data_IF_084924210373
#
_entry.id   IF_084924210373
#
_cell.length_a   1.000
_cell.length_b   1.000
_cell.length_c   1.000
_cell.angle_alpha   90.00
_cell.angle_beta   90.00
_cell.angle_gamma   90.00
#
_symmetry.space_group_name_H-M   'P 1'
#
loop_
_entity.id
_entity.type
_entity.pdbx_description
1 polymer ?
#
# COMPACT_ATOMS: atom_id res chain seq x y z
N UNK A 1 -8.90 40.15 14.29
CA UNK A 1 -8.25 39.63 13.14
C UNK A 1 -9.33 39.02 12.25
N UNK A 2 -9.44 39.65 11.12
CA UNK A 2 -10.46 39.01 9.59
C UNK A 2 -9.92 37.87 9.58
N UNK A 3 -11.23 37.08 9.69
CA UNK A 3 -10.77 35.48 8.87
C UNK A 3 -9.99 35.09 7.67
N UNK A 4 -9.66 33.84 7.75
CA UNK A 4 -9.09 33.49 5.96
C UNK A 4 -9.74 34.01 4.89
N UNK A 5 -11.05 34.26 5.05
CA UNK A 5 -12.19 34.58 3.74
C UNK A 5 -11.99 35.94 3.76
N UNK A 6 -11.76 36.74 2.67
CA UNK A 6 -12.47 38.21 2.80
C UNK A 6 -14.11 38.87 2.97
N UNK A 7 -14.10 39.40 4.20
CA UNK A 7 -15.89 39.27 4.28
C UNK A 7 -16.03 40.49 2.59
N UNK A 8 -16.98 40.32 2.29
CA UNK A 8 -18.26 41.18 1.38
C UNK A 8 -18.63 42.50 2.28
N UNK A 9 -18.69 43.88 1.67
CA UNK A 9 -19.60 44.82 2.50
C UNK A 9 -20.68 44.71 3.89
N UNK A 10 -21.53 43.55 3.28
CA UNK A 10 -22.43 43.28 3.46
C UNK A 10 -21.88 41.59 4.40
N UNK A 11 -20.69 41.41 5.46
CA UNK A 11 -20.37 40.32 5.98
C UNK A 11 -20.30 38.99 5.38
N UNK A 12 -21.32 38.58 4.13
CA UNK A 12 -20.68 37.56 3.75
C UNK A 12 -19.44 37.19 3.36
N UNK A 13 -19.10 35.89 3.22
CA UNK A 13 -17.87 35.87 2.53
C UNK A 13 -18.01 36.03 1.11
N UNK A 14 -16.94 36.27 -0.03
CA UNK A 14 -16.61 36.37 -1.20
C UNK A 14 -16.93 35.00 -1.74
N UNK A 15 -18.03 34.53 -2.78
CA UNK A 15 -17.79 33.24 -2.94
C UNK A 15 -16.89 32.49 -4.07
N UNK A 16 -15.90 33.47 -4.43
CA UNK A 16 -14.97 33.52 -5.43
C UNK A 16 -13.80 32.99 -4.25
N UNK A 17 -13.46 33.76 -3.63
CA UNK A 17 -12.56 33.30 -2.61
C UNK A 17 -12.69 31.58 -1.84
N UNK A 18 -14.14 31.21 -1.74
CA UNK A 18 -14.25 30.14 -0.95
C UNK A 18 -14.65 29.19 -2.32
N UNK A 19 -14.56 29.46 -3.66
CA UNK A 19 -14.19 28.25 -4.53
C UNK A 19 -12.98 28.49 -5.15
N UNK A 20 -12.03 28.86 -4.88
CA UNK A 20 -10.36 29.15 -4.66
C UNK A 20 -9.99 28.23 -3.94
N UNK A 21 -10.05 28.31 -2.89
CA UNK A 21 -9.90 27.37 -1.76
C UNK A 21 -9.95 25.81 -1.96
N UNK A 22 -11.54 25.77 -2.18
CA UNK A 22 -12.28 24.93 -2.40
C UNK A 22 -11.20 23.81 -3.59
N UNK A 23 -11.52 24.34 -4.97
CA UNK A 23 -10.40 23.92 -5.81
C UNK A 23 -9.24 23.88 -5.54
N UNK A 24 -7.98 24.49 -4.84
CA UNK A 24 -6.90 24.13 -4.12
C UNK A 24 -6.97 23.17 -3.48
N UNK A 25 -8.10 22.93 -2.60
CA UNK A 25 -7.99 21.40 -1.26
C UNK A 25 -8.44 19.88 -2.49
N UNK A 26 -9.63 20.19 -3.17
CA UNK A 26 -9.73 19.09 -3.91
C UNK A 26 -9.66 18.68 -5.64
N UNK A 27 -8.45 19.62 -5.76
CA UNK A 27 -7.55 19.42 -7.10
C UNK A 27 -6.62 19.58 -6.78
N UNK A 28 -6.09 20.69 -6.38
CA UNK A 28 -4.27 21.66 -6.15
C UNK A 28 -4.11 20.34 -5.06
N UNK A 29 -4.26 20.51 -4.23
CA UNK A 29 -3.70 18.81 -3.09
C UNK A 29 -3.64 18.21 -3.53
N UNK A 30 -4.74 17.07 -3.90
CA UNK A 30 -4.63 15.86 -4.97
C UNK A 30 -3.01 15.88 -6.13
N UNK A 31 -3.00 16.54 -6.99
CA UNK A 31 -1.96 17.05 -7.62
C UNK A 31 -0.68 17.06 -7.63
N UNK A 32 -0.65 18.27 -6.45
CA UNK A 32 0.74 18.10 -5.49
C UNK A 32 1.31 16.96 -5.07
N UNK A 33 -0.08 15.94 -4.02
CA UNK A 33 0.74 15.02 -3.88
C UNK A 33 1.16 14.07 -4.95
N UNK A 34 0.56 14.10 -5.87
CA UNK A 34 1.21 13.47 -7.46
C UNK A 34 3.05 13.51 -7.10
N UNK A 35 3.41 14.53 -6.79
CA UNK A 35 4.97 14.84 -7.00
C UNK A 35 5.86 13.83 -5.94
N UNK A 36 5.53 13.88 -4.61
CA UNK A 36 6.82 12.82 -3.90
C UNK A 36 6.57 11.46 -4.59
N UNK A 37 5.27 11.29 -4.46
CA UNK A 37 4.89 9.64 -5.60
C UNK A 37 5.86 9.38 -6.39
N UNK A 38 5.66 10.02 -7.61
CA UNK A 38 6.66 9.93 -8.63
C UNK A 38 8.12 10.33 -8.16
N UNK A 39 8.24 10.86 -7.15
CA UNK A 39 9.91 11.22 -7.36
C UNK A 39 10.12 9.70 -6.13
N UNK A 40 9.14 9.18 -5.60
CA UNK A 40 9.62 7.88 -4.71
C UNK A 40 10.04 7.08 -5.83
N UNK A 41 9.02 6.58 -6.93
CA UNK A 41 9.18 5.75 -8.21
C UNK A 41 10.31 6.14 -8.78
N UNK A 42 10.82 7.70 -9.27
CA UNK A 42 11.99 7.84 -10.09
C UNK A 42 13.35 7.11 -8.74
N UNK A 43 13.34 7.32 -7.59
CA UNK A 43 14.05 6.86 -6.59
C UNK A 43 14.63 5.42 -6.52
N UNK A 44 13.75 5.02 -6.00
CA UNK A 44 13.37 3.26 -6.78
C UNK A 44 14.23 2.85 -8.07
N UNK A 45 13.81 3.75 -9.11
CA UNK A 45 14.52 3.13 -10.25
C UNK A 45 16.10 3.58 -10.36
N UNK A 46 16.09 4.90 -9.70
CA UNK A 46 17.63 4.91 -9.53
C UNK A 46 18.88 3.78 -9.02
N UNK A 47 17.78 3.58 -7.20
CA UNK A 47 18.54 2.70 -6.30
C UNK A 47 19.07 1.54 -7.14
N UNK A 48 18.86 0.94 -8.05
CA UNK A 48 19.39 -0.24 -8.99
C UNK A 48 21.00 0.45 -9.24
N UNK A 49 21.64 1.71 -8.81
CA UNK A 49 23.04 1.95 -8.79
C UNK A 49 23.17 3.01 -8.01
N UNK A 50 23.75 2.44 -7.00
CA UNK A 50 24.44 3.41 -5.54
C UNK A 50 23.67 4.28 -5.08
N UNK A 51 22.57 3.88 -4.18
CA UNK A 51 21.63 4.73 -3.89
C UNK A 51 21.84 5.96 -2.98
N UNK A 52 23.24 6.20 -2.11
CA UNK A 52 22.88 7.20 -1.06
C UNK A 52 23.27 8.64 -1.73
N UNK A 53 23.75 8.75 -2.89
CA UNK A 53 24.61 10.07 -2.88
C UNK A 53 23.13 10.81 -3.86
N UNK A 54 22.42 10.02 -4.55
CA UNK A 54 21.46 10.37 -5.30
C UNK A 54 20.21 11.13 -4.65
N UNK A 55 20.03 11.02 -3.73
CA UNK A 55 19.03 11.13 -2.18
C UNK A 55 19.10 12.98 -2.59
N UNK A 56 20.90 13.10 -1.51
CA UNK A 56 21.44 14.25 -1.69
C UNK A 56 21.10 15.41 -2.74
N UNK A 57 21.34 14.92 -3.98
CA UNK A 57 21.54 15.85 -5.11
C UNK A 57 20.19 16.15 -5.53
N UNK A 58 19.10 15.57 -5.19
CA UNK A 58 17.52 15.86 -4.91
C UNK A 58 16.89 16.35 -4.39
N UNK A 59 17.58 16.67 -3.11
CA UNK A 59 17.04 16.93 -1.96
C UNK A 59 16.98 18.74 -2.12
N UNK A 60 18.12 19.70 -2.93
CA UNK A 60 17.48 20.94 -3.71
C UNK A 60 16.22 20.88 -4.48
N UNK A 61 16.31 20.08 -5.66
CA UNK A 61 15.53 20.46 -6.88
C UNK A 61 13.97 20.39 -6.00
N UNK A 62 13.83 19.41 -5.37
CA UNK A 62 12.51 18.82 -4.24
C UNK A 62 11.99 20.30 -3.50
N UNK A 63 12.81 20.46 -3.03
CA UNK A 63 12.86 21.94 -2.11
C UNK A 63 12.59 23.17 -2.80
N UNK A 64 13.04 23.22 -3.99
CA UNK A 64 12.63 24.50 -5.06
C UNK A 64 10.92 24.42 -5.13
N UNK A 65 11.00 22.87 -6.29
CA UNK A 65 9.65 22.38 -6.33
C UNK A 65 8.21 22.70 -5.55
N UNK A 66 9.13 22.05 -3.88
CA UNK A 66 7.78 22.42 -3.53
C UNK A 66 7.42 23.76 -2.84
N UNK A 67 9.09 24.86 -2.98
CA UNK A 67 8.73 26.42 -2.68
C UNK A 67 7.88 26.63 -4.08
N UNK A 68 7.83 26.18 -4.88
CA UNK A 68 7.16 27.21 -5.94
C UNK A 68 5.61 26.51 -6.32
N UNK A 69 5.50 25.34 -5.88
CA UNK A 69 4.32 25.08 -5.42
C UNK A 69 3.16 25.85 -4.41
N UNK A 70 4.11 26.06 -3.47
CA UNK A 70 3.05 27.31 -1.97
C UNK A 70 3.38 28.63 -2.55
N UNK A 71 4.14 28.62 -3.70
CA UNK A 71 4.25 30.39 -4.53
C UNK A 71 3.27 30.31 -4.97
N UNK A 72 3.50 29.62 -6.12
CA UNK A 72 2.11 29.60 -7.25
C UNK A 72 0.30 29.53 -6.61
N UNK A 73 0.65 28.65 -5.80
CA UNK A 73 -0.63 28.95 -4.64
C UNK A 73 -1.16 29.76 -3.89
N UNK A 74 -0.18 30.71 -3.20
CA UNK A 74 -0.07 31.86 -3.11
C UNK A 74 -0.70 33.06 -3.93
N UNK A 75 0.35 32.79 -5.24
CA UNK A 75 -0.06 34.37 -5.77
C UNK A 75 -1.57 33.94 -6.46
N UNK A 76 -1.80 32.53 -6.94
CA UNK A 76 -3.52 32.20 -7.30
C UNK A 76 -4.43 32.74 -6.30
N UNK A 77 -4.26 31.86 -4.75
CA UNK A 77 -5.12 32.33 -3.69
C UNK A 77 -5.25 34.24 -3.34
N UNK A 78 -4.42 34.81 -3.69
CA UNK A 78 -4.14 35.91 -3.31
C UNK A 78 -5.25 36.85 -4.62
N UNK A 79 -4.82 36.76 -5.73
CA UNK A 79 -6.04 36.91 -7.14
C UNK A 79 -7.12 36.99 -6.79
N UNK A 80 -7.80 35.48 -6.03
CA UNK A 80 -9.01 35.80 -5.73
C UNK A 80 -9.35 36.47 -4.56
N UNK A 81 -8.69 36.95 -4.02
CA UNK A 81 -8.90 38.02 -2.68
C UNK A 81 -9.00 37.10 -1.06
N UNK A 82 -8.04 36.15 -1.05
CA UNK A 82 -7.90 34.88 -0.04
C UNK A 82 -7.25 36.15 0.86
N UNK A 83 -7.08 36.18 2.04
CA UNK A 83 -6.36 37.18 3.49
C UNK A 83 -5.37 36.54 3.72
N UNK A 84 -5.35 35.46 3.96
CA UNK A 84 -4.17 35.09 4.49
C UNK A 84 -3.33 33.77 3.71
N UNK A 85 -3.72 34.18 2.08
CA UNK A 85 -2.90 33.09 0.89
C UNK A 85 -1.77 32.56 0.96
N UNK A 86 -0.77 33.39 1.92
CA UNK A 86 0.32 32.41 2.05
C UNK A 86 0.25 31.19 2.86
N UNK A 87 -0.75 31.21 4.23
CA UNK A 87 -0.73 30.54 5.58
C UNK A 87 -1.88 29.50 4.58
N UNK A 88 -2.71 29.51 3.72
CA UNK A 88 -3.65 28.42 3.11
C UNK A 88 -2.45 28.03 2.31
N UNK A 89 -1.98 28.33 1.71
CA UNK A 89 -0.54 27.30 0.41
C UNK A 89 0.01 26.71 1.16
N UNK A 90 0.88 27.20 2.34
CA UNK A 90 1.74 26.46 2.71
C UNK A 90 1.35 25.19 3.50
N UNK A 91 -0.06 25.22 4.44
CA UNK A 91 -1.14 24.83 4.71
C UNK A 91 -0.91 23.22 4.01
N UNK A 92 -1.73 23.93 2.42
CA UNK A 92 -2.31 22.86 1.84
C UNK A 92 -0.65 22.06 0.69
N UNK A 93 0.13 22.33 1.03
CA UNK A 93 1.36 21.71 0.25
C UNK A 93 2.24 21.29 1.18
N UNK A 94 1.92 21.54 2.51
CA UNK A 94 3.13 20.13 3.26
C UNK A 94 1.95 19.65 3.64
N UNK A 95 0.84 20.13 3.65
CA UNK A 95 -0.43 18.52 3.81
C UNK A 95 -0.19 17.48 2.55
N UNK A 96 0.18 18.46 1.43
CA UNK A 96 0.27 17.44 0.42
C UNK A 96 1.91 16.83 0.21
N UNK A 97 2.48 17.90 0.99
CA UNK A 97 3.69 16.61 1.58
C UNK A 97 4.05 15.28 2.14
N UNK A 98 3.21 15.90 3.30
CA UNK A 98 3.58 15.13 4.64
C UNK A 98 2.18 13.66 4.26
N UNK A 99 1.29 13.92 3.26
CA UNK A 99 0.40 12.66 3.78
C UNK A 99 1.25 11.60 2.65
N UNK A 100 1.80 11.45 1.66
CA UNK A 100 2.53 10.97 0.75
C UNK A 100 3.22 9.95 1.94
N UNK A 101 4.15 10.77 2.67
CA UNK A 101 4.96 10.21 3.38
C UNK A 101 4.85 9.60 4.76
N UNK A 102 3.42 9.82 5.31
CA UNK A 102 2.79 9.16 6.42
C UNK A 102 2.14 7.68 6.14
N UNK A 103 1.43 7.73 4.89
CA UNK A 103 0.75 6.97 3.97
C UNK A 103 2.02 5.72 3.81
N UNK A 104 2.86 5.58 2.82
CA UNK A 104 4.28 5.08 2.87
C UNK A 104 4.96 4.22 3.56
N UNK A 105 5.05 5.42 4.53
CA UNK A 105 5.74 4.87 5.93
C UNK A 105 5.15 4.03 7.19
N UNK A 106 4.00 4.68 7.50
CA UNK A 106 3.49 4.39 8.52
C UNK A 106 1.82 3.98 8.52
N UNK A 107 1.07 4.25 7.21
CA UNK A 107 -0.13 3.91 7.39
C UNK A 107 -0.05 3.64 5.67
N UNK A 108 0.42 2.10 5.45
CA UNK A 108 0.43 1.41 4.49
C UNK A 108 -1.24 0.88 3.43
N UNK A 109 -2.01 0.58 4.76
CA UNK A 109 -3.12 -0.21 4.59
C UNK A 109 -4.11 1.12 4.26
N UNK A 110 -4.17 2.13 4.39
CA UNK A 110 -4.87 3.32 4.58
C UNK A 110 -5.66 3.35 3.25
N UNK A 111 -6.22 2.69 2.82
CA UNK A 111 -6.61 2.43 1.09
C UNK A 111 -8.55 2.50 1.46
N UNK A 112 -9.01 3.91 1.74
CA UNK A 112 -10.70 3.94 1.78
C UNK A 112 -11.28 3.74 0.46
N UNK A 113 -10.49 3.99 -0.69
CA UNK A 113 -11.15 3.81 -2.09
C UNK A 113 -10.40 2.79 -2.83
N UNK A 114 -11.20 1.67 -3.42
CA UNK A 114 -10.83 0.79 -4.79
C UNK A 114 -9.16 1.70 -5.67
N UNK A 115 -8.23 0.75 -5.66
CA UNK A 115 -7.71 1.29 -6.89
C UNK A 115 -5.90 1.80 -6.77
N UNK A 116 -5.42 1.74 -5.34
CA UNK A 116 -3.91 1.88 -5.11
C UNK A 116 -3.47 3.04 -4.24
N UNK A 117 -2.39 2.73 -4.13
CA UNK A 117 -1.68 4.29 -3.35
C UNK A 117 -1.94 5.65 -4.71
N UNK A 118 -1.65 5.27 -5.15
CA UNK A 118 -2.28 6.49 -6.61
C UNK A 118 -3.33 6.99 -6.37
N UNK A 119 -4.18 6.48 -5.88
CA UNK A 119 -5.61 7.08 -5.76
C UNK A 119 -5.84 7.33 -4.34
N UNK A 120 -5.42 6.53 -3.55
CA UNK A 120 -5.70 6.85 -1.84
C UNK A 120 -5.11 8.02 -1.48
N UNK A 121 -3.80 8.42 -1.94
CA UNK A 121 -3.06 8.93 -1.53
C UNK A 121 -3.82 10.51 -2.46
N UNK A 122 -3.65 11.11 -3.02
CA UNK A 122 -4.30 12.46 -3.55
C UNK A 122 -5.57 12.17 -2.88
N UNK A 123 -6.57 11.23 -2.51
CA UNK A 123 -7.98 11.31 -2.24
C UNK A 123 -7.68 11.60 -0.50
N UNK A 124 -6.40 11.32 0.12
CA UNK A 124 -6.79 11.81 1.64
C UNK A 124 -5.89 12.88 1.74
N UNK A 125 -4.96 13.35 0.77
CA UNK A 125 -4.27 14.22 0.65
C UNK A 125 -5.76 15.60 0.90
N UNK A 126 -6.82 15.41 -0.10
CA UNK A 126 -7.49 16.45 -0.61
C UNK A 126 -8.47 16.37 0.69
N UNK A 127 -9.24 15.06 1.30
CA UNK A 127 -10.14 15.43 2.20
C UNK A 127 -9.22 16.18 3.93
N UNK A 128 -7.81 15.45 4.08
CA UNK A 128 -7.55 16.15 5.22
C UNK A 128 -6.81 17.33 5.41
N UNK A 129 -6.78 18.27 3.45
CA UNK A 129 -6.82 19.41 3.43
C UNK A 129 -8.15 20.56 3.48
N UNK A 130 -9.11 19.70 3.11
CA UNK A 130 -10.15 20.14 3.37
C UNK A 130 -10.93 20.28 4.42
N UNK A 131 -10.68 19.34 5.69
CA UNK A 131 -10.75 19.86 6.59
C UNK A 131 -10.01 20.33 7.84
N UNK A 132 -8.62 20.67 7.32
CA UNK A 132 -7.74 21.73 8.21
C UNK A 132 -8.77 23.11 7.73
N UNK A 133 -8.51 23.30 6.55
CA UNK A 133 -8.79 24.99 6.34
C UNK A 133 -10.52 25.36 6.82
N UNK A 134 -11.32 23.82 6.49
CA UNK A 134 -12.78 23.84 7.10
C UNK A 134 -12.25 24.55 8.87
N UNK A 135 -12.26 23.74 9.18
CA UNK A 135 -11.32 24.01 10.84
C UNK A 135 -10.86 25.25 10.73
N UNK A 136 -9.99 25.66 10.04
CA UNK A 136 -9.92 27.09 10.50
C UNK A 136 -10.76 28.20 9.82
N UNK A 137 -11.98 28.33 9.32
CA UNK A 137 -13.18 28.83 8.82
C UNK A 137 -14.07 29.13 9.81
N UNK A 138 -14.39 27.88 10.50
CA UNK A 138 -15.18 27.74 11.31
C UNK A 138 -14.90 28.46 12.95
N UNK A 139 -13.47 27.63 13.05
CA UNK A 139 -12.58 28.49 14.62
C UNK A 139 -12.94 30.16 14.18
N UNK A 140 -12.84 30.57 12.74
CA UNK A 140 -12.80 32.53 12.79
C UNK A 140 -14.09 32.65 12.89
N UNK A 141 -15.16 31.77 12.84
CA UNK A 141 -16.63 32.74 12.77
C UNK A 141 -16.69 32.67 14.81
N UNK A 142 -16.43 31.69 15.40
CA UNK A 142 -16.82 31.91 17.04
C UNK A 142 -16.62 32.95 17.62
N UNK A 143 -17.33 33.49 18.71
CA UNK A 143 -17.46 34.90 18.96
C UNK A 143 -16.00 34.40 20.47
N UNK A 144 -15.45 35.13 20.29
CA UNK A 144 -14.16 35.48 21.67
C UNK A 144 -12.81 34.47 21.01
N UNK A 145 -12.77 33.68 19.83
CA UNK A 145 -11.31 33.36 19.21
C UNK A 145 -10.48 34.03 19.47
N UNK A 146 -9.39 33.86 20.27
CA UNK A 146 -8.16 34.56 20.21
C UNK A 146 -7.02 33.95 19.35
N UNK A 147 -7.64 32.61 19.06
CA UNK A 147 -6.16 32.27 18.29
C UNK A 147 -6.15 32.48 16.98
N UNK A 148 -4.79 33.15 16.13
CA UNK A 148 -5.04 32.71 14.62
C UNK A 148 -5.63 31.89 14.41
N UNK A 149 -6.68 31.59 13.33
CA UNK A 149 -7.24 30.74 12.57
C UNK A 149 -6.86 29.42 11.91
N UNK A 150 -5.06 30.05 11.97
CA UNK A 150 -3.71 29.05 11.30
C UNK A 150 -3.57 27.88 12.61
N UNK A 151 -3.91 27.60 13.95
CA UNK A 151 -3.56 26.50 15.25
C UNK A 151 -4.61 25.87 15.05
N UNK A 152 -5.67 26.15 14.82
CA UNK A 152 -6.94 24.91 14.78
C UNK A 152 -6.57 24.69 13.54
N UNK A 153 -6.61 25.02 12.34
CA UNK A 153 -6.22 24.10 11.16
C UNK A 153 -5.42 23.09 11.15
N UNK A 154 -3.64 23.51 11.90
CA UNK A 154 -2.60 23.12 11.72
C UNK A 154 -3.17 21.18 12.82
N UNK A 155 -3.94 22.03 13.83
CA UNK A 155 -4.07 21.11 14.72
C UNK A 155 -5.00 19.86 14.36
N UNK A 156 -6.13 20.49 13.64
CA UNK A 156 -6.44 19.56 12.70
C UNK A 156 -5.96 18.31 11.58
N UNK A 157 -5.22 19.15 10.89
CA UNK A 157 -4.04 18.29 9.73
C UNK A 157 -3.16 17.33 10.84
N UNK A 158 -2.65 17.62 11.83
CA UNK A 158 -2.14 16.69 12.53
C UNK A 158 -3.01 15.66 13.51
N UNK A 159 -3.82 15.78 14.03
CA UNK A 159 -4.65 14.78 14.28
C UNK A 159 -4.97 14.28 13.05
N UNK A 160 -5.28 14.32 12.19
CA UNK A 160 -5.95 13.54 11.03
C UNK A 160 -4.54 12.55 10.63
N UNK A 161 -3.51 13.53 10.60
CA UNK A 161 -2.34 12.94 10.44
C UNK A 161 -1.90 11.00 11.63
N UNK A 162 -2.11 11.68 12.65
CA UNK A 162 -1.97 10.62 13.56
C UNK A 162 -3.36 9.70 13.61
N UNK A 163 -4.41 9.88 12.86
CA UNK A 163 -5.10 8.90 13.01
C UNK A 163 -4.54 8.34 11.63
N UNK A 164 -3.74 8.29 10.43
CA UNK A 164 -4.13 7.64 9.50
C UNK A 164 -3.43 5.83 9.74
N UNK A 165 -2.47 5.71 10.76
CA UNK A 165 -1.94 4.33 11.06
C UNK A 165 -2.66 4.07 11.86
N UNK A 166 -3.90 4.47 12.44
CA UNK A 166 -4.87 3.56 12.99
C UNK A 166 -6.10 2.79 12.27
N UNK A 167 -6.44 4.27 11.22
CA UNK A 167 -6.95 3.52 10.23
C UNK A 167 -6.45 2.61 8.78
N UNK A 168 -4.94 2.76 8.66
CA UNK A 168 -4.24 1.66 8.14
C UNK A 168 -4.21 0.62 9.00
N UNK A 169 -4.26 0.15 10.79
CA UNK A 169 -4.55 -1.23 10.63
C UNK A 169 -5.65 -1.34 10.48
N UNK A 170 -6.83 -0.39 11.08
CA UNK A 170 -8.28 -0.68 10.78
C UNK A 170 -8.65 -1.46 9.35
N UNK A 171 -7.84 -1.00 7.88
CA UNK A 171 -7.89 -1.27 6.87
C UNK A 171 -7.59 -2.81 6.69
N UNK A 172 -6.62 -3.08 7.37
CA UNK A 172 -4.94 -4.22 6.67
C UNK A 172 -6.08 -5.29 6.37
N UNK A 173 -6.81 -6.18 7.39
CA UNK A 173 -7.48 -7.48 6.27
C UNK A 173 -8.19 -7.11 5.18
N UNK A 174 -8.66 -6.01 4.96
CA UNK A 174 -9.70 -5.63 3.82
C UNK A 174 -8.41 -5.79 2.50
N UNK A 175 -7.67 -4.84 2.91
CA UNK A 175 -6.87 -4.28 2.26
C UNK A 175 -6.25 -5.46 1.79
N UNK A 176 -5.37 -6.35 2.49
CA UNK A 176 -4.83 -7.48 2.07
C UNK A 176 -5.36 -8.61 1.53
N UNK A 177 -6.73 -8.57 1.78
CA UNK A 177 -7.70 -9.45 0.86
C UNK A 177 -7.81 -9.11 -0.61
N UNK A 178 -7.80 -7.64 -0.75
CA UNK A 178 -8.18 -7.20 -2.08
C UNK A 178 -6.75 -7.29 -2.61
N UNK A 179 -5.62 -6.87 -2.53
CA UNK A 179 -4.49 -7.12 -2.93
C UNK A 179 -4.15 -8.61 -3.30
N UNK A 180 -4.35 -9.36 -2.01
CA UNK A 180 -4.55 -11.20 -2.64
C UNK A 180 -5.22 -11.34 -3.63
N UNK A 181 -6.54 -11.17 -3.65
CA UNK A 181 -7.40 -11.69 -4.75
C UNK A 181 -7.04 -10.87 -6.29
N UNK A 182 -6.60 -9.76 -6.11
CA UNK A 182 -6.26 -9.20 -7.47
C UNK A 182 -4.43 -9.93 -7.93
N UNK A 183 -3.91 -10.09 -7.09
CA UNK A 183 -2.79 -11.00 -7.71
C UNK A 183 -3.08 -12.70 -8.21
N UNK A 184 -4.09 -12.85 -7.47
CA UNK A 184 -4.46 -14.51 -8.15
C UNK A 184 -5.10 -13.74 -9.43
N UNK A 185 -6.46 -13.22 -9.79
CA UNK A 185 -6.79 -12.99 -11.06
C UNK A 185 -5.64 -11.98 -12.48
N UNK A 186 -4.84 -11.60 -11.83
CA UNK A 186 -3.59 -10.95 -12.64
C UNK A 186 -2.71 -11.72 -12.88
N UNK A 187 -2.69 -13.28 -12.03
CA UNK A 187 -1.73 -13.74 -12.43
C UNK A 187 -1.64 -14.75 -13.93
N UNK A 188 -0.43 -14.32 -14.55
CA UNK A 188 -0.49 -14.60 -16.24
C UNK A 188 -0.20 -16.43 -16.39
N UNK A 189 -0.31 -17.19 -15.36
CA UNK A 189 0.30 -18.64 -15.70
C UNK A 189 -1.08 -19.29 -15.17
N UNK A 190 -1.46 -20.91 -14.96
CA UNK A 190 -2.20 -21.48 -14.85
C UNK A 190 -1.49 -21.47 -13.14
N UNK A 191 -2.54 -21.62 -11.66
CA UNK A 191 -2.03 -21.76 -10.62
C UNK A 191 -2.38 -23.30 -10.50
N UNK A 192 -1.19 -23.52 -9.25
CA UNK A 192 -1.35 -25.00 -8.29
C UNK A 192 -2.40 -24.68 -6.96
N UNK A 193 -3.30 -24.89 -6.85
CA UNK A 193 -4.25 -25.41 -5.91
C UNK A 193 -4.07 -26.56 -5.13
N UNK A 194 -4.58 -26.34 -3.76
CA UNK A 194 -4.37 -27.19 -2.63
C UNK A 194 -5.77 -27.77 -2.66
N UNK A 195 -6.45 -29.27 -3.39
CA UNK A 195 -7.68 -29.38 -3.02
C UNK A 195 -8.25 -30.69 -1.81
N UNK A 196 -7.77 -29.64 -0.70
CA UNK A 196 -8.19 -30.79 0.80
C UNK A 196 -9.15 -29.30 1.95
N UNK A 197 -9.70 -30.51 2.20
CA UNK A 197 -11.18 -30.10 2.71
C UNK A 197 -10.52 -29.11 4.21
N UNK A 198 -9.49 -29.30 4.79
CA UNK A 198 -9.05 -28.77 6.18
C UNK A 198 -8.40 -27.63 6.06
N UNK A 199 -7.75 -27.37 4.54
CA UNK A 199 -7.33 -26.17 4.36
C UNK A 199 -7.95 -24.97 3.43
N UNK A 200 -7.77 -24.08 4.02
CA UNK A 200 -8.75 -22.59 3.59
C UNK A 200 -7.37 -21.47 3.28
N UNK A 201 -7.66 -21.38 1.69
CA UNK A 201 -7.05 -20.60 1.20
C UNK A 201 -6.94 -19.31 2.30
N UNK A 202 -5.55 -18.54 2.66
CA UNK A 202 -5.61 -17.38 3.21
C UNK A 202 -4.85 -16.08 3.17
N UNK A 203 -3.94 -16.29 2.23
CA UNK A 203 -3.24 -15.05 1.36
C UNK A 203 -2.96 -15.54 0.28
N UNK A 204 -2.66 -14.68 -0.38
CA UNK A 204 -1.29 -14.94 -1.58
C UNK A 204 -0.43 -13.93 -1.96
N UNK A 205 0.83 -14.12 -2.42
CA UNK A 205 1.89 -13.17 -2.41
C UNK A 205 2.55 -14.13 -3.40
N UNK A 206 3.35 -12.16 -4.43
CA UNK A 206 4.14 -12.59 -5.12
C UNK A 206 5.64 -12.68 -4.82
N UNK A 207 6.24 -13.72 -5.00
CA UNK A 207 7.36 -13.92 -4.50
C UNK A 207 8.68 -13.69 -5.59
N UNK A 208 9.92 -14.24 -6.18
CA UNK A 208 11.29 -14.06 -6.66
C UNK A 208 10.66 -15.50 -7.76
N UNK A 209 10.17 -16.60 -6.76
CA UNK A 209 10.27 -18.07 -7.95
C UNK A 209 8.66 -17.39 -8.66
N UNK A 210 7.56 -17.17 -8.30
CA UNK A 210 6.07 -17.14 -8.50
C UNK A 210 5.08 -16.78 -8.06
N UNK A 211 3.98 -17.30 -7.81
CA UNK A 211 2.87 -17.23 -6.95
C UNK A 211 2.60 -18.03 -5.82
N UNK A 212 3.08 -17.24 -4.51
CA UNK A 212 3.14 -18.08 -3.38
C UNK A 212 1.24 -18.02 -2.87
N UNK A 213 0.76 -19.23 -2.72
CA UNK A 213 -0.37 -19.38 -1.87
C UNK A 213 -0.20 -19.58 -0.47
N UNK A 214 -0.93 -19.40 0.31
CA UNK A 214 -1.08 -19.52 1.78
C UNK A 214 -1.89 -20.27 2.17
N UNK A 215 -2.14 -21.48 2.91
CA UNK A 215 -3.15 -22.43 3.56
C UNK A 215 -3.20 -22.32 4.64
N UNK A 216 -4.27 -22.42 5.63
CA UNK A 216 -4.23 -22.61 6.86
C UNK A 216 -5.26 -23.66 7.26
N UNK A 217 -4.76 -24.81 7.88
CA UNK A 217 -5.57 -26.10 8.13
C UNK A 217 -6.33 -25.32 10.09
N UNK A 218 -6.75 -26.33 10.26
CA UNK A 218 -7.97 -26.34 11.40
C UNK A 218 -7.55 -25.46 12.81
N UNK A 219 -6.23 -25.88 13.14
CA UNK A 219 -5.31 -25.43 14.11
C UNK A 219 -4.60 -23.85 13.50
N UNK A 220 -5.05 -23.13 12.42
CA UNK A 220 -4.04 -22.21 11.88
C UNK A 220 -3.00 -22.45 11.78
N UNK A 221 -2.76 -23.23 11.70
CA UNK A 221 -0.80 -23.54 11.42
C UNK A 221 -0.59 -23.56 9.36
N UNK A 222 0.12 -22.38 9.29
CA UNK A 222 0.58 -22.12 7.14
C UNK A 222 1.40 -23.24 6.60
N UNK A 223 0.24 -23.94 5.65
CA UNK A 223 1.09 -24.50 4.65
C UNK A 223 1.64 -23.44 3.40
N UNK A 224 2.43 -23.04 2.32
CA UNK A 224 3.18 -22.38 1.55
C UNK A 224 3.03 -23.23 0.42
N UNK A 225 2.41 -23.13 -0.13
CA UNK A 225 2.44 -23.95 -1.84
C UNK A 225 2.72 -22.60 -3.19
N UNK A 226 4.04 -23.01 -3.57
CA UNK A 226 4.62 -21.60 -4.69
C UNK A 226 4.09 -22.62 -5.97
N UNK A 227 3.66 -21.72 -6.85
CA UNK A 227 3.85 -22.35 -8.31
C UNK A 227 4.72 -21.17 -9.10
N UNK A 228 5.77 -22.20 -9.47
CA UNK A 228 6.30 -21.45 -9.77
C UNK A 228 6.94 -20.90 -11.51
N UNK A 229 7.44 -19.43 -11.56
CA UNK A 229 6.95 -18.56 -12.74
C UNK A 229 7.74 -18.96 -13.50
N UNK A 230 8.81 -19.87 -13.64
CA UNK A 230 10.19 -20.15 -14.36
C UNK A 230 10.30 -21.79 -14.59
N UNK A 231 9.89 -22.32 -15.56
CA UNK A 231 9.96 -24.15 -15.71
C UNK A 231 11.56 -23.99 -15.81
N UNK A 232 12.67 -23.49 -16.35
CA UNK A 232 14.28 -23.40 -16.56
C UNK A 232 14.89 -23.86 -15.54
N UNK A 233 14.27 -23.23 -14.47
CA UNK A 233 15.20 -23.93 -13.07
C UNK A 233 14.10 -24.77 -12.92
N UNK A 234 15.44 -25.87 -12.53
CA UNK A 234 14.64 -27.56 -12.68
C UNK A 234 14.75 -27.35 -11.03
N UNK A 235 13.77 -28.53 -11.09
CA UNK A 235 13.23 -29.17 -9.65
C UNK A 235 14.31 -29.25 -8.85
N UNK A 236 15.52 -29.42 -8.73
CA UNK A 236 16.86 -29.94 -8.24
C UNK A 236 17.23 -28.74 -7.78
N UNK A 237 17.07 -26.98 -8.18
CA UNK A 237 17.80 -26.16 -8.08
C UNK A 237 17.98 -25.74 -6.62
N UNK A 238 19.41 -25.86 -6.48
CA UNK A 238 19.89 -25.36 -4.80
C UNK A 238 19.78 -26.53 -3.93
N UNK A 239 19.89 -27.44 -4.55
CA UNK A 239 20.37 -29.13 -4.35
C UNK A 239 21.92 -28.96 -4.20
N UNK A 240 23.06 -28.26 -4.84
CA UNK A 240 24.36 -27.96 -4.60
C UNK A 240 24.69 -27.27 -3.88
N UNK A 241 23.27 -26.76 -3.23
CA UNK A 241 24.23 -25.75 -1.92
C UNK A 241 24.79 -26.15 -0.61
N UNK A 242 25.98 -25.81 -0.16
CA UNK A 242 26.21 -26.42 1.14
C UNK A 242 25.76 -26.79 2.32
N UNK A 243 25.24 -27.68 2.67
CA UNK A 243 24.22 -27.86 4.03
C UNK A 243 22.81 -28.52 3.41
N UNK A 244 22.85 -28.30 2.29
CA UNK A 244 21.44 -28.71 1.73
C UNK A 244 21.10 -29.99 1.18
N UNK A 245 20.29 -31.03 1.18
CA UNK A 245 20.40 -32.16 1.37
C UNK A 245 19.04 -32.55 0.41
N UNK A 246 19.28 -33.21 -0.44
CA UNK A 246 17.84 -33.42 -2.23
C UNK A 246 17.47 -34.69 -1.67
N UNK A 247 16.64 -35.40 -1.52
CA UNK A 247 15.70 -36.83 -1.70
C UNK A 247 14.88 -36.86 -2.60
N UNK A 248 15.32 -37.63 -4.19
CA UNK A 248 14.33 -37.50 -5.22
C UNK A 248 14.07 -38.92 -5.28
N UNK A 249 12.28 -38.69 -5.08
CA UNK A 249 11.14 -40.24 -5.75
C UNK A 249 10.52 -39.77 -6.63
N UNK A 250 10.88 -39.69 -7.85
CA UNK A 250 9.58 -39.69 -9.01
C UNK A 250 9.87 -38.73 -9.63
N UNK A 251 9.21 -38.09 -9.76
CA UNK A 251 8.62 -36.48 -9.60
C UNK A 251 8.61 -35.43 -8.74
N UNK A 252 9.00 -35.60 -7.72
CA UNK A 252 9.23 -35.02 -6.21
C UNK A 252 10.42 -35.34 -5.68
N UNK A 253 11.16 -33.82 -5.26
CA UNK A 253 12.37 -33.75 -4.83
C UNK A 253 11.98 -33.19 -3.26
N UNK A 254 12.00 -33.47 -2.03
CA UNK A 254 12.42 -32.83 -0.97
C UNK A 254 13.88 -32.53 -0.48
N UNK A 255 13.99 -31.21 -0.31
CA UNK A 255 14.96 -30.85 0.42
C UNK A 255 15.06 -30.51 1.78
N UNK A 256 16.48 -30.92 2.35
CA UNK A 256 16.47 -31.12 3.96
C UNK A 256 17.76 -29.90 4.47
N UNK A 257 17.46 -28.83 5.39
CA UNK A 257 18.36 -28.43 5.60
C UNK A 257 18.55 -29.00 6.98
N UNK A 258 18.48 -29.39 7.79
CA UNK A 258 18.00 -30.36 8.79
C UNK A 258 18.36 -31.90 8.93
N UNK A 259 18.53 -32.76 9.65
CA UNK A 259 18.86 -34.34 9.68
C UNK A 259 16.91 -34.72 9.62
N UNK A 260 16.32 -34.07 9.67
CA UNK A 260 14.90 -34.85 10.28
C UNK A 260 13.74 -34.53 9.31
N UNK A 261 12.95 -33.67 9.48
CA UNK A 261 12.42 -33.28 8.29
C UNK A 261 12.29 -32.13 6.90
N UNK A 262 11.73 -32.69 6.06
CA UNK A 262 12.22 -31.80 4.88
C UNK A 262 11.75 -30.26 5.29
N UNK A 263 12.07 -29.47 4.62
CA UNK A 263 12.04 -27.92 4.45
C UNK A 263 11.24 -27.78 3.64
N UNK A 264 11.31 -28.17 2.14
CA UNK A 264 10.30 -27.95 0.85
C UNK A 264 10.44 -29.43 0.46
N UNK A 265 9.22 -29.49 -0.23
CA UNK A 265 8.89 -30.64 -1.18
C UNK A 265 8.35 -29.79 -2.28
N UNK A 266 9.56 -30.19 -3.46
CA UNK A 266 8.94 -30.00 -4.50
C UNK A 266 8.55 -30.63 -5.88
N UNK A 267 7.39 -30.50 -6.18
CA UNK A 267 6.29 -31.66 -7.08
C UNK A 267 6.98 -30.56 -8.59
N UNK A 268 7.18 -31.89 -9.86
CA UNK A 268 6.92 -31.65 -10.83
C UNK A 268 5.82 -31.90 -11.49
N UNK A 269 4.71 -30.81 -11.86
CA UNK A 269 3.86 -31.19 -12.45
C UNK A 269 3.86 -31.24 -13.73
N UNK A 270 2.51 -31.63 -14.55
CA UNK A 270 2.99 -32.19 -16.06
C UNK A 270 3.13 -30.86 -16.39
N UNK A 271 3.47 -30.50 -17.96
CA UNK A 271 3.69 -29.19 -18.39
C UNK A 271 5.03 -28.69 -18.68
N UNK A 272 6.11 -29.15 -17.54
CA UNK A 272 7.16 -29.04 -16.75
C UNK A 272 6.54 -27.59 -16.00
N UNK A 273 5.78 -27.71 -15.01
CA UNK A 273 5.68 -26.54 -13.85
C UNK A 273 6.20 -27.14 -12.52
N UNK A 274 6.98 -26.76 -12.02
CA UNK A 274 7.48 -26.92 -10.96
C UNK A 274 6.38 -26.28 -9.73
N UNK A 275 5.77 -27.45 -8.59
CA UNK A 275 5.23 -26.44 -7.19
C UNK A 275 5.98 -27.10 -5.87
N UNK A 276 6.41 -26.00 -5.05
CA UNK A 276 6.96 -25.94 -4.15
C UNK A 276 5.90 -25.91 -2.84
N UNK A 277 6.04 -27.06 -1.89
CA UNK A 277 5.39 -27.04 -0.76
C UNK A 277 6.47 -26.61 0.62
N UNK A 278 5.60 -25.61 1.06
CA UNK A 278 7.22 -26.23 2.44
C UNK A 278 5.58 -25.21 3.73
N UNK A 279 6.07 -26.28 5.25
CA UNK A 279 5.36 -25.96 5.96
C UNK A 279 6.31 -24.36 6.70
N UNK A 280 4.50 -23.95 7.76
CA UNK A 280 5.38 -22.81 8.02
C UNK A 280 5.83 -22.98 9.43
N UNK A 281 5.84 -22.02 10.88
CA UNK A 281 6.24 -22.36 11.97
C UNK A 281 5.01 -23.37 12.53
N UNK A 282 5.66 -24.00 13.13
CA UNK A 282 4.27 -25.51 13.64
C UNK A 282 4.88 -26.92 13.48
N UNK A 283 4.08 -27.75 14.24
CA UNK A 283 4.68 -29.11 14.11
C UNK A 283 4.14 -29.52 12.47
N UNK A 284 4.84 -30.12 12.18
CA UNK A 284 4.95 -30.23 10.35
C UNK A 284 3.77 -30.68 9.46
N UNK A 285 3.54 -30.20 8.65
CA UNK A 285 2.29 -30.59 7.62
C UNK A 285 2.99 -31.69 6.78
N UNK A 286 2.17 -33.08 7.04
CA UNK A 286 2.21 -33.61 6.18
C UNK A 286 2.34 -33.36 4.47
N UNK A 287 3.46 -32.96 4.09
CA UNK A 287 4.03 -32.53 2.80
C UNK A 287 4.06 -33.47 1.87
N UNK A 288 3.96 -34.94 2.23
CA UNK A 288 3.75 -36.01 1.04
C UNK A 288 2.17 -35.94 0.61
N UNK A 289 1.23 -36.20 1.94
CA UNK A 289 -0.09 -35.82 2.04
C UNK A 289 -0.22 -35.08 0.95
N UNK A 290 -0.31 -33.72 1.59
CA UNK A 290 -0.80 -32.60 0.41
C UNK A 290 -0.29 -32.34 -0.80
N UNK A 291 1.07 -32.46 -1.13
CA UNK A 291 1.60 -33.03 -2.13
C UNK A 291 0.43 -33.66 -3.26
N UNK A 292 -0.17 -34.96 -2.83
CA UNK A 292 -1.23 -36.25 -3.76
C UNK A 292 -2.30 -34.97 -3.67
N UNK A 293 -2.79 -33.89 -3.04
CA UNK A 293 -3.79 -33.45 -3.34
C UNK A 293 -3.33 -31.76 -4.33
N UNK A 294 -2.62 -31.59 -4.84
CA UNK A 294 -2.27 -30.60 -5.76
C UNK A 294 -2.87 -30.61 -6.85
N UNK A 295 -3.30 -30.08 -7.23
CA UNK A 295 -4.30 -29.87 -8.51
C UNK A 295 -3.81 -28.64 -9.52
N UNK A 296 -3.74 -28.13 -10.62
CA UNK A 296 -4.13 -27.18 -11.39
C UNK A 296 -5.11 -26.33 -11.24
N UNK A 297 -5.51 -25.29 -11.43
CA UNK A 297 -6.83 -24.48 -11.48
C UNK A 297 -7.63 -25.21 -12.35
N UNK A 298 -9.29 -24.90 -11.93
CA UNK A 298 -10.18 -25.32 -13.21
C UNK A 298 -10.30 -23.73 -13.35
N UNK A 299 -11.33 -24.26 -15.12
CA UNK A 299 -11.66 -22.69 -16.04
C UNK A 299 -12.27 -22.24 -15.14
N UNK A 300 -12.62 -20.85 -14.69
CA UNK A 300 -13.64 -19.67 -13.76
C UNK A 300 -12.80 -19.70 -12.31
N UNK A 301 -11.99 -21.14 -11.72
CA UNK A 301 -11.66 -21.14 -10.07
C UNK A 301 -11.26 -20.09 -9.73
N UNK A 302 -10.70 -19.15 -10.48
CA UNK A 302 -9.19 -18.40 -10.33
C UNK A 302 -10.12 -17.18 -9.28
N UNK A 303 -11.03 -16.62 -10.12
CA UNK A 303 -12.28 -16.03 -9.31
C UNK A 303 -12.88 -15.81 -7.87
N UNK A 304 -12.82 -17.48 -7.72
CA UNK A 304 -13.64 -18.40 -6.87
C UNK A 304 -12.62 -18.24 -5.54
N UNK A 305 -10.98 -18.44 -5.94
CA UNK A 305 -10.24 -18.13 -5.11
C UNK A 305 -9.77 -16.73 -4.69
N UNK A 306 -10.31 -15.87 -5.17
CA UNK A 306 -9.93 -14.55 -5.14
C UNK A 306 -11.29 -13.98 -4.19
N UNK A 307 -12.48 -14.66 -3.90
CA UNK A 307 -13.64 -14.34 -3.24
C UNK A 307 -13.05 -15.43 -1.85
N UNK A 308 -12.79 -16.26 -1.85
CA UNK A 308 -12.94 -17.61 -0.99
C UNK A 308 -11.11 -16.85 0.15
N UNK A 309 -10.64 -15.72 -0.09
CA UNK A 309 -9.47 -15.39 0.61
C UNK A 309 -10.01 -14.92 1.93
N UNK A 310 -9.88 -16.09 2.93
CA UNK A 310 -10.72 -15.52 4.41
C UNK A 310 -9.50 -14.56 5.19
N UNK A 311 -9.98 -13.53 5.79
CA UNK A 311 -9.04 -12.48 6.53
C UNK A 311 -8.53 -13.23 7.40
N UNK A 312 -6.43 -12.66 7.63
CA UNK A 312 -5.75 -13.35 8.04
C UNK A 312 -6.38 -13.31 9.67
N UNK A 313 -6.05 -14.06 10.43
CA UNK A 313 -6.74 -13.97 11.96
C UNK A 313 -5.41 -13.05 12.25
N UNK A 314 -5.65 -11.89 13.78
CA UNK A 314 -5.14 -11.24 13.96
C UNK A 314 -4.25 -11.72 14.60
N UNK A 315 -2.92 -11.34 14.56
CA UNK A 315 -2.02 -11.57 15.60
C UNK A 315 -1.27 -10.52 16.62
#
# INVERSE_FOLDING_TARGET
>A
MDGVLPRAPTGRPRIAAVGAILALCLVGAPLMSLFPLALWEFSRALTLSDAGMGLFLLAPVVTGVVLLMAWMADRWLAGFGVVHALTCSVLVTGTAMAVPVVVSFLAPDAAPLPGGPNVNIPFLTGVISTLGLGAAMLSTRLPGARAPGTLPAVAVVFVLLLLLPVLSEAMRGHTAAERAGALIRGYGRPITVLDHPDWTLAAAHRTHQGLRLTYLDGDGAPLYVVTWDRASEGIDQGCDYPGTRCVRSGDTVAVHHSATEPAELRVAMGNGRIVSLSPGCGPGADLAAAADRLRPESPGERDLLAEALAPLPWR
#
